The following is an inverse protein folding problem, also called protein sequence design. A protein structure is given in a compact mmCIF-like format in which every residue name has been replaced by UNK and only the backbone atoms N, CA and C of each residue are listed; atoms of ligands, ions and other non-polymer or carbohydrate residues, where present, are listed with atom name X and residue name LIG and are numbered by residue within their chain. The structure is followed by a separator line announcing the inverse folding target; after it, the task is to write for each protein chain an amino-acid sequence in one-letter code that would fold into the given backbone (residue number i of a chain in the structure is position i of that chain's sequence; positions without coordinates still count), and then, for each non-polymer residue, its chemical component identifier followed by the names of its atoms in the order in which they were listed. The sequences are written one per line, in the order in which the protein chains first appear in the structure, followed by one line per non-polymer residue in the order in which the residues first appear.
data_IF_401217558577
#
_entry.id   IF_401217558577
#
_cell.length_a   1.000
_cell.length_b   1.000
_cell.length_c   1.000
_cell.angle_alpha   90.00
_cell.angle_beta   90.00
_cell.angle_gamma   90.00
#
_symmetry.space_group_name_H-M   'P 1'
#
loop_
_entity.id
_entity.type
_entity.pdbx_description
1 polymer ?
#
# COMPACT_ATOMS: atom_id res chain seq x y z
N UNK A 1 -61.04 -24.78 15.35
CA UNK A 1 -59.65 -23.51 14.52
C UNK A 1 -59.02 -23.46 15.85
N UNK A 2 -58.05 -24.29 15.61
CA UNK A 2 -57.16 -24.49 16.62
C UNK A 2 -55.61 -23.64 15.80
N UNK A 3 -55.25 -22.38 16.51
CA UNK A 3 -54.07 -21.66 16.23
C UNK A 3 -53.31 -22.07 17.50
N UNK A 4 -52.44 -22.98 17.69
CA UNK A 4 -50.89 -22.78 18.61
C UNK A 4 -50.11 -22.21 17.97
N UNK A 5 -49.79 -21.05 18.13
CA UNK A 5 -48.74 -20.23 17.71
C UNK A 5 -47.88 -20.36 19.27
N UNK A 6 -46.68 -21.46 19.84
CA UNK A 6 -45.96 -21.53 20.25
C UNK A 6 -45.09 -20.48 20.17
N UNK A 7 -44.98 -19.67 20.55
CA UNK A 7 -44.06 -18.43 20.65
C UNK A 7 -43.13 -18.60 21.51
N UNK A 8 -42.03 -19.63 20.97
CA UNK A 8 -40.73 -19.65 21.80
C UNK A 8 -39.56 -18.59 22.16
N UNK A 9 -39.83 -17.38 22.86
CA UNK A 9 -38.77 -16.69 22.90
C UNK A 9 -37.50 -16.68 23.36
N UNK A 10 -36.27 -16.06 23.22
CA UNK A 10 -35.24 -16.53 23.81
C UNK A 10 -34.62 -15.44 25.32
N UNK A 11 -34.30 -16.80 26.33
CA UNK A 11 -34.39 -15.63 27.30
C UNK A 11 -33.41 -14.83 27.39
N UNK A 12 -33.94 -13.60 28.23
CA UNK A 12 -33.02 -12.21 28.52
C UNK A 12 -31.44 -13.15 28.37
N UNK A 13 -31.45 -13.94 29.32
CA UNK A 13 -29.98 -15.10 30.25
C UNK A 13 -29.31 -15.52 28.94
N UNK A 14 -30.05 -16.04 27.87
CA UNK A 14 -29.32 -16.68 26.60
C UNK A 14 -29.00 -15.60 25.52
N UNK A 15 -29.55 -14.50 25.86
CA UNK A 15 -28.80 -13.48 24.83
C UNK A 15 -28.07 -12.65 25.25
N UNK A 16 -28.11 -12.19 26.28
CA UNK A 16 -26.66 -11.55 27.56
C UNK A 16 -25.25 -13.05 27.19
N UNK A 17 -25.85 -14.42 27.37
CA UNK A 17 -24.89 -15.44 27.15
C UNK A 17 -24.31 -15.28 25.71
N UNK A 18 -24.61 -15.15 24.79
CA UNK A 18 -24.79 -15.51 23.40
C UNK A 18 -24.32 -13.93 22.87
N UNK A 19 -24.07 -12.43 23.48
CA UNK A 19 -23.66 -11.32 23.15
C UNK A 19 -22.13 -11.54 24.00
N UNK A 20 -22.08 -12.25 24.84
CA UNK A 20 -20.71 -12.00 25.74
C UNK A 20 -19.82 -13.37 24.68
N UNK A 21 -20.32 -14.58 24.41
CA UNK A 21 -19.28 -15.53 23.64
C UNK A 21 -19.33 -14.82 22.45
N UNK A 22 -19.98 -13.55 21.57
CA UNK A 22 -19.51 -13.06 20.44
C UNK A 22 -18.94 -12.03 20.95
N UNK A 23 -18.76 -11.47 22.15
CA UNK A 23 -17.86 -10.09 22.41
C UNK A 23 -16.23 -10.98 22.18
N UNK A 24 -16.26 -11.92 23.06
CA UNK A 24 -14.98 -12.90 23.05
C UNK A 24 -14.55 -13.23 21.87
N UNK A 25 -15.51 -14.11 20.80
CA UNK A 25 -14.91 -13.95 19.75
C UNK A 25 -14.37 -12.72 18.77
N UNK A 26 -14.81 -11.49 18.80
CA UNK A 26 -14.69 -10.64 18.25
C UNK A 26 -13.24 -10.35 18.63
N UNK A 27 -13.07 -10.26 20.29
CA UNK A 27 -11.98 -9.90 20.87
C UNK A 27 -10.59 -10.50 20.20
N UNK A 28 -11.24 -11.97 20.09
CA UNK A 28 -9.86 -12.88 19.91
C UNK A 28 -9.76 -13.01 18.43
N UNK A 29 -10.64 -12.44 17.39
CA UNK A 29 -10.09 -12.32 15.63
C UNK A 29 -9.84 -11.18 15.03
N UNK A 30 -10.16 -10.00 16.09
CA UNK A 30 -10.00 -8.96 15.63
C UNK A 30 -8.63 -8.32 15.31
N UNK A 31 -7.18 -9.14 16.23
CA UNK A 31 -5.95 -8.80 16.11
C UNK A 31 -5.79 -9.25 14.41
N UNK A 32 -6.12 -10.47 14.18
CA UNK A 32 -6.03 -11.09 13.21
C UNK A 32 -6.36 -10.46 12.26
N UNK A 33 -7.54 -10.38 12.32
CA UNK A 33 -8.36 -8.86 10.97
C UNK A 33 -7.64 -7.73 10.66
N UNK A 34 -6.85 -6.88 11.42
CA UNK A 34 -5.82 -6.21 11.76
C UNK A 34 -5.07 -6.68 11.27
N UNK A 35 -3.89 -7.44 11.36
CA UNK A 35 -2.86 -7.56 10.97
C UNK A 35 -2.92 -7.94 9.39
N UNK A 36 -4.04 -8.52 8.95
CA UNK A 36 -4.23 -8.91 7.30
C UNK A 36 -4.87 -7.50 6.86
N UNK A 37 -5.31 -6.83 7.10
CA UNK A 37 -5.79 -5.32 6.91
C UNK A 37 -4.57 -4.27 6.48
N UNK A 38 -3.36 -4.38 7.48
CA UNK A 38 -1.95 -3.19 7.61
C UNK A 38 -1.12 -4.29 6.39
N UNK A 39 -1.40 -5.75 6.20
CA UNK A 39 -0.69 -6.44 5.54
C UNK A 39 -0.99 -6.29 3.79
N UNK A 40 -2.27 -5.88 3.52
CA UNK A 40 -3.16 -5.36 2.23
C UNK A 40 -3.25 -4.21 2.21
N UNK A 41 -3.11 -3.63 3.48
CA UNK A 41 -2.78 -2.03 2.61
C UNK A 41 -1.60 -1.86 2.23
N UNK A 42 -0.15 -2.25 2.78
CA UNK A 42 0.94 -2.10 2.57
C UNK A 42 1.24 -2.90 0.89
N UNK A 43 0.70 -3.91 0.38
CA UNK A 43 0.52 -4.33 -0.67
C UNK A 43 0.24 -3.47 -1.61
N UNK A 44 -0.99 -2.92 -1.68
CA UNK A 44 -1.69 -1.64 -2.22
C UNK A 44 -1.17 -0.55 -2.03
N UNK A 45 -0.34 0.00 -1.12
CA UNK A 45 0.84 0.84 -1.11
C UNK A 45 2.01 0.66 -2.14
N UNK A 46 1.98 -0.55 -2.17
CA UNK A 46 3.44 -0.81 -3.23
C UNK A 46 3.33 -0.94 -4.54
N UNK A 47 1.89 -1.32 -5.03
CA UNK A 47 1.46 -1.56 -6.36
C UNK A 47 1.39 0.31 -6.73
N UNK A 48 0.97 0.90 -6.10
CA UNK A 48 0.48 2.22 -6.38
C UNK A 48 1.74 3.03 -6.40
N UNK A 49 2.91 2.72 -5.65
CA UNK A 49 4.48 3.13 -5.95
C UNK A 49 5.07 2.20 -7.24
N UNK A 50 4.76 1.72 -7.42
CA UNK A 50 5.30 0.89 -8.86
C UNK A 50 4.05 1.63 -9.92
N UNK A 51 2.95 1.66 -9.84
CA UNK A 51 2.18 2.47 -10.58
C UNK A 51 3.12 4.17 -11.01
N UNK A 52 2.97 4.36 -9.60
CA UNK A 52 3.75 5.87 -9.53
C UNK A 52 5.09 6.27 -10.66
N UNK A 53 5.97 5.40 -10.15
CA UNK A 53 7.18 5.49 -10.94
C UNK A 53 6.56 5.51 -11.91
N UNK A 54 5.94 3.79 -12.52
CA UNK A 54 5.55 4.19 -14.25
C UNK A 54 4.95 5.54 -15.15
N UNK A 55 4.47 6.15 -14.11
CA UNK A 55 3.38 7.52 -14.47
C UNK A 55 4.73 8.32 -14.72
N UNK A 56 5.50 8.50 -14.00
CA UNK A 56 7.14 9.40 -13.60
C UNK A 56 7.69 9.56 -14.53
N UNK A 57 8.02 8.15 -15.05
CA UNK A 57 8.67 7.59 -16.21
C UNK A 57 7.92 7.92 -17.70
N UNK A 58 6.44 7.97 -17.36
CA UNK A 58 5.91 8.41 -18.82
C UNK A 58 5.83 10.41 -19.37
N UNK A 59 5.61 10.68 -18.05
CA UNK A 59 5.57 11.97 -17.42
C UNK A 59 6.94 12.93 -18.38
N UNK A 60 7.87 12.29 -17.55
CA UNK A 60 9.61 12.84 -18.31
C UNK A 60 9.70 12.57 -19.48
N UNK A 61 9.76 11.34 -20.14
CA UNK A 61 9.12 11.47 -21.61
C UNK A 61 8.47 12.16 -22.53
N UNK A 62 6.66 12.69 -22.17
CA UNK A 62 6.51 13.74 -22.99
C UNK A 62 6.66 15.14 -22.44
N UNK A 63 7.18 15.11 -21.51
CA UNK A 63 7.48 16.60 -20.75
C UNK A 63 8.54 17.31 -21.13
N UNK A 64 9.36 15.82 -21.43
CA UNK A 64 10.83 16.57 -21.98
C UNK A 64 11.99 16.73 -20.99
N UNK A 65 11.67 17.22 -19.53
CA UNK A 65 12.15 16.99 -18.60
C UNK A 65 12.17 16.62 -17.28
N UNK A 66 13.68 15.91 -16.89
CA UNK A 66 13.85 14.85 -16.04
C UNK A 66 13.07 15.50 -14.63
N UNK A 67 12.36 13.76 -13.73
CA UNK A 67 12.00 14.30 -13.01
C UNK A 67 13.30 13.92 -11.71
N UNK A 68 13.18 14.61 -10.50
CA UNK A 68 14.07 13.69 -9.23
C UNK A 68 12.73 13.41 -8.04
N UNK A 69 13.07 12.51 -8.04
CA UNK A 69 12.29 11.34 -7.04
C UNK A 69 12.87 11.24 -5.35
N UNK A 70 12.71 11.47 -4.20
CA UNK A 70 13.33 11.64 -3.18
C UNK A 70 12.45 10.26 -2.55
N UNK A 71 12.79 9.26 -2.13
CA UNK A 71 11.98 8.06 -0.88
C UNK A 71 12.30 8.38 0.01
N UNK A 72 12.29 9.12 1.59
CA UNK A 72 12.81 8.79 2.59
C UNK A 72 11.54 8.75 3.57
N UNK A 73 11.56 7.78 4.37
CA UNK A 73 11.15 7.02 5.46
C UNK A 73 9.38 6.35 4.68
N UNK A 74 8.44 7.51 4.86
CA UNK A 74 6.81 7.41 4.72
C UNK A 74 6.49 8.58 3.78
N UNK A 75 7.62 8.76 2.90
CA UNK A 75 7.48 10.29 1.69
C UNK A 75 8.04 9.63 0.90
N UNK A 76 7.28 9.83 -0.46
CA UNK A 76 8.26 10.36 -1.70
C UNK A 76 7.62 11.59 -2.19
N UNK A 77 9.12 12.44 -2.20
CA UNK A 77 9.38 13.87 -2.59
C UNK A 77 9.76 14.27 -4.07
N UNK A 78 8.16 14.25 -4.98
CA UNK A 78 8.58 14.64 -6.44
C UNK A 78 8.91 16.28 -6.64
N UNK A 79 9.63 15.99 -7.64
CA UNK A 79 10.28 17.53 -7.82
C UNK A 79 10.35 17.41 -9.89
N UNK A 80 9.52 18.58 -9.92
CA UNK A 80 9.21 18.58 -11.48
C UNK A 80 9.28 20.16 -11.89
N UNK A 81 9.85 20.69 -12.63
CA UNK A 81 9.63 22.06 -13.03
C UNK A 81 9.60 22.83 -11.88
N UNK A 82 10.83 22.62 -10.57
CA UNK A 82 10.36 23.46 -9.42
C UNK A 82 9.17 23.11 -8.49
N UNK A 83 8.44 22.75 -8.74
CA UNK A 83 6.69 21.78 -8.22
C UNK A 83 7.15 20.39 -7.45
N UNK A 84 7.34 20.66 -6.54
CA UNK A 84 7.75 19.80 -5.51
C UNK A 84 6.19 19.36 -4.99
N UNK A 85 6.15 17.98 -4.98
CA UNK A 85 4.77 17.08 -4.41
C UNK A 85 5.19 16.05 -3.70
N UNK A 86 4.44 16.32 -2.73
CA UNK A 86 4.41 14.65 -1.74
C UNK A 86 3.78 13.97 -1.64
N UNK A 87 4.02 12.67 -1.37
CA UNK A 87 3.01 11.84 -1.25
C UNK A 87 3.37 11.04 0.06
N UNK A 88 2.69 10.86 1.45
CA UNK A 88 2.51 9.73 2.22
C UNK A 88 1.83 8.84 2.07
N UNK A 89 2.75 8.29 2.57
CA UNK A 89 2.60 6.51 3.61
C UNK A 89 2.28 6.22 4.62
N UNK A 90 1.12 5.58 4.87
CA UNK A 90 0.44 4.92 6.14
C UNK A 90 1.14 3.30 6.56
N UNK A 91 1.58 2.53 5.52
CA UNK A 91 1.67 1.28 5.52
C UNK A 91 3.14 1.23 5.54
N UNK A 92 3.70 1.86 4.26
CA UNK A 92 5.46 1.71 3.68
C UNK A 92 6.42 2.78 4.31
N UNK A 93 7.65 2.23 4.65
CA UNK A 93 8.87 3.28 5.16
C UNK A 93 9.95 3.01 4.21
N UNK A 94 10.25 3.19 3.18
CA UNK A 94 11.40 3.48 2.26
C UNK A 94 12.52 4.28 3.12
N UNK A 95 13.83 3.11 2.46
CA UNK A 95 15.20 3.12 3.13
C UNK A 95 15.64 4.86 1.69
N UNK A 96 16.32 5.65 2.42
CA UNK A 96 16.60 6.92 1.60
C UNK A 96 17.00 6.82 0.47
N UNK A 97 16.62 6.79 -0.68
CA UNK A 97 16.74 6.37 -1.69
C UNK A 97 16.54 7.96 -2.93
N UNK A 98 17.57 8.97 -3.59
CA UNK A 98 17.13 9.31 -4.83
C UNK A 98 17.24 8.94 -6.03
N UNK A 99 15.74 8.88 -6.92
CA UNK A 99 15.55 8.39 -8.14
C UNK A 99 15.83 9.42 -9.00
N UNK A 100 16.28 9.17 -10.44
CA UNK A 100 16.23 10.28 -11.25
C UNK A 100 15.55 9.96 -12.34
N UNK A 101 14.41 9.92 -12.84
CA UNK A 101 13.49 9.95 -13.78
C UNK A 101 14.22 10.39 -15.59
N UNK A 102 15.12 10.26 -16.28
CA UNK A 102 15.09 10.70 -17.55
C UNK A 102 14.26 11.01 -18.32
N UNK A 103 14.93 12.06 -19.41
CA UNK A 103 13.97 12.20 -20.53
C UNK A 103 13.31 10.96 -21.52
N UNK A 104 14.63 10.05 -20.89
CA UNK A 104 14.09 8.57 -21.84
C UNK A 104 13.48 7.27 -21.44
N UNK A 105 12.49 8.45 -20.03
CA UNK A 105 11.82 7.19 -19.29
C UNK A 105 12.53 6.73 -18.87
N UNK A 106 14.06 5.92 -18.70
CA UNK A 106 14.79 5.37 -17.90
C UNK A 106 14.78 5.77 -16.16
N UNK A 107 14.54 4.80 -15.23
CA UNK A 107 14.57 5.19 -13.60
C UNK A 107 15.60 4.80 -13.25
N UNK A 108 16.79 5.58 -12.91
CA UNK A 108 18.04 5.12 -11.85
C UNK A 108 17.91 5.71 -10.10
N UNK A 109 17.83 4.86 -8.95
CA UNK A 109 18.65 3.31 -9.64
C UNK A 109 17.03 2.68 -10.01
N UNK A 110 17.10 1.76 -10.79
CA UNK A 110 15.89 0.68 -11.05
C UNK A 110 15.66 -0.14 -10.20
N UNK A 111 15.66 -0.04 -8.77
CA UNK A 111 14.98 -0.54 -7.83
C UNK A 111 14.96 0.48 -6.29
N UNK A 112 13.58 0.38 -5.71
CA UNK A 112 13.60 0.65 -4.54
C UNK A 112 13.44 -0.26 -3.45
N UNK A 113 13.65 0.45 -2.09
CA UNK A 113 14.08 -0.51 -0.99
C UNK A 113 13.16 -0.29 0.01
N UNK A 114 12.08 -1.40 0.45
CA UNK A 114 11.47 -0.65 1.94
C UNK A 114 11.67 -1.61 3.13
N UNK A 115 11.71 -0.98 4.39
CA UNK A 115 11.46 -2.35 5.30
C UNK A 115 10.13 -2.30 5.70
N UNK A 116 10.48 -4.15 5.59
CA UNK A 116 9.73 -5.08 6.02
C UNK A 116 10.14 -6.37 7.42
N UNK A 117 9.21 -5.93 8.06
CA UNK A 117 9.29 -6.85 9.28
C UNK A 117 11.32 -6.77 9.92
N UNK A 118 11.39 -5.38 10.29
CA UNK A 118 12.52 -5.06 9.96
C UNK A 118 13.64 -5.26 8.98
N UNK A 119 13.33 -5.82 8.28
CA UNK A 119 14.39 -6.29 6.99
C UNK A 119 14.38 -5.32 5.96
N UNK A 120 15.48 -4.91 5.05
CA UNK A 120 15.12 -4.19 3.91
C UNK A 120 14.58 -5.25 2.20
N UNK A 121 13.41 -4.92 2.24
CA UNK A 121 13.62 -5.32 0.71
C UNK A 121 13.31 -4.67 -0.58
N UNK A 122 13.76 -4.99 -1.67
CA UNK A 122 14.53 -4.68 -2.33
C UNK A 122 13.53 -4.87 -3.79
N UNK A 123 12.55 -4.19 -4.42
CA UNK A 123 11.66 -4.40 -5.06
C UNK A 123 12.15 -3.64 -7.03
N UNK A 124 12.04 -4.32 -7.70
CA UNK A 124 12.70 -3.65 -8.85
C UNK A 124 11.19 -2.73 -9.52
N UNK A 125 11.83 -1.56 -10.01
CA UNK A 125 10.82 -0.53 -10.32
C UNK A 125 10.75 -0.90 -12.13
N UNK A 126 9.17 -0.77 -12.49
CA UNK A 126 8.75 -1.45 -13.35
C UNK A 126 8.63 0.00 -14.27
N UNK A 127 9.81 0.48 -15.16
CA UNK A 127 9.57 1.45 -16.24
C UNK A 127 8.58 0.93 -17.56
N UNK A 128 8.16 2.12 -18.50
CA UNK A 128 7.38 1.56 -19.36
C UNK A 128 8.09 1.28 -20.59
N UNK A 129 8.93 2.13 -20.53
CA UNK A 129 10.28 1.15 -21.67
C UNK A 129 11.09 0.27 -20.89
N UNK A 130 11.28 -0.80 -21.66
CA UNK A 130 12.40 -1.60 -21.18
C UNK A 130 13.57 -0.89 -22.19
N UNK A 131 14.77 -0.70 -21.72
CA UNK A 131 16.07 -0.18 -22.02
C UNK A 131 16.36 -1.24 -22.88
N UNK A 132 16.56 -0.57 -24.70
CA UNK A 132 16.56 -1.41 -25.76
C UNK A 132 17.55 -2.46 -25.87
N UNK A 133 18.97 -1.96 -24.67
CA UNK A 133 20.02 -2.75 -24.60
C UNK A 133 20.19 -3.79 -23.64
N UNK A 134 19.63 -5.04 -23.59
CA UNK A 134 20.28 -6.05 -23.16
C UNK A 134 21.02 -7.25 -24.38
N UNK A 135 22.43 -6.90 -24.72
CA UNK A 135 22.69 -7.38 -25.89
C UNK A 135 24.28 -7.71 -24.68
#
# INVERSE_FOLDING_TARGET
MYRFNKYSGFSLIELMVVMAIMAILMGLTGGVIMKSVTQQSRLVELEKTQHYFKLLSYKSYYSGYPITVVADKNTLTVTENEKVTQILYEELEFVETTFNIQTTSVILPDEFKVVWNGNNREFKINTMFKPYEEQ
#
